data_IF_261919898319
#
_entry.id   IF_261919898319
#
_cell.length_a   1.000
_cell.length_b   1.000
_cell.length_c   1.000
_cell.angle_alpha   90.00
_cell.angle_beta   90.00
_cell.angle_gamma   90.00
#
_symmetry.space_group_name_H-M   'P 1'
#
loop_
_entity.id
_entity.type
_entity.pdbx_description
1 polymer ?
#
# COMPACT_ATOMS: atom_id res chain seq x y z
N UNK A 1 -28.31 6.81 -4.54
CA UNK A 1 -27.14 6.89 -4.18
C UNK A 1 -26.91 5.27 -3.59
N UNK A 2 -25.98 4.40 -4.36
CA UNK A 2 -26.18 3.19 -3.83
C UNK A 2 -25.28 3.00 -2.70
N UNK A 3 -25.91 2.95 -1.33
CA UNK A 3 -25.73 2.16 0.16
C UNK A 3 -24.79 0.91 -0.82
N UNK A 4 -23.43 0.89 -0.40
CA UNK A 4 -22.42 -0.18 -0.34
C UNK A 4 -22.33 -1.20 0.93
N UNK A 5 -23.61 -1.59 0.78
CA UNK A 5 -23.77 -2.71 2.10
C UNK A 5 -22.28 -3.91 1.69
N UNK A 6 -21.49 -3.29 2.82
CA UNK A 6 -20.04 -4.27 2.69
C UNK A 6 -20.27 -6.13 3.14
N UNK A 7 -20.46 -6.45 2.39
CA UNK A 7 -20.90 -8.15 2.96
C UNK A 7 -19.56 -8.81 3.89
N UNK A 8 -18.38 -7.68 3.88
CA UNK A 8 -17.12 -8.04 4.97
C UNK A 8 -17.48 -7.41 6.12
N UNK A 9 -18.45 -6.64 6.44
CA UNK A 9 -18.58 -5.37 7.41
C UNK A 9 -17.92 -5.84 9.09
N UNK A 10 -18.96 -7.07 9.26
CA UNK A 10 -18.35 -7.96 10.69
C UNK A 10 -17.64 -8.86 10.21
N UNK A 11 -16.67 -8.91 9.80
CA UNK A 11 -15.32 -9.90 9.08
C UNK A 11 -14.27 -9.14 8.82
N UNK A 12 -14.42 -7.82 8.70
CA UNK A 12 -13.27 -7.80 7.84
C UNK A 12 -12.12 -6.59 8.85
N UNK A 13 -11.28 -7.47 9.30
CA UNK A 13 -10.29 -6.97 9.94
C UNK A 13 -8.98 -5.97 9.66
N UNK A 14 -9.61 -5.86 8.49
CA UNK A 14 -8.43 -4.60 7.63
C UNK A 14 -8.26 -3.24 8.25
N UNK A 15 -7.21 -2.96 9.10
CA UNK A 15 -7.31 -1.90 9.49
C UNK A 15 -7.32 -0.42 8.70
N UNK A 16 -7.35 -0.45 7.23
CA UNK A 16 -7.39 0.45 6.38
C UNK A 16 -8.30 -0.17 5.65
N UNK A 17 -9.77 0.53 5.79
CA UNK A 17 -10.95 0.15 5.31
C UNK A 17 -11.62 1.56 3.80
N UNK A 18 -11.76 1.05 2.63
CA UNK A 18 -12.21 1.71 1.63
C UNK A 18 -13.70 2.59 2.51
N UNK A 19 -14.28 2.12 3.17
CA UNK A 19 -15.63 2.79 3.32
C UNK A 19 -15.38 3.59 4.70
N UNK A 20 -14.25 3.49 5.43
CA UNK A 20 -14.05 4.22 6.31
C UNK A 20 -13.44 5.76 5.96
N UNK A 21 -14.32 6.75 6.73
CA UNK A 21 -13.91 7.91 6.63
C UNK A 21 -12.68 8.65 7.32
N UNK A 22 -12.20 7.89 8.00
CA UNK A 22 -10.97 8.13 9.13
C UNK A 22 -9.88 7.52 8.32
N UNK A 23 -9.46 6.89 7.58
CA UNK A 23 -8.78 5.99 6.72
C UNK A 23 -7.31 6.77 6.51
N UNK A 24 -7.41 8.41 6.34
CA UNK A 24 -6.31 8.94 5.92
C UNK A 24 -5.45 9.26 7.04
N UNK A 25 -6.28 8.89 8.21
CA UNK A 25 -5.22 8.75 9.61
C UNK A 25 -4.54 7.24 10.00
N UNK A 26 -5.29 6.28 9.25
CA UNK A 26 -4.91 4.47 9.61
C UNK A 26 -3.15 3.84 9.23
N UNK A 27 -2.63 3.40 10.21
CA UNK A 27 -1.57 3.11 9.75
C UNK A 27 -1.73 1.55 9.40
N UNK A 28 -0.99 1.01 8.66
CA UNK A 28 -0.70 -1.00 8.24
C UNK A 28 0.50 -0.84 8.31
N UNK A 29 0.63 -2.53 9.34
CA UNK A 29 1.50 -3.11 8.70
C UNK A 29 1.72 -4.31 7.86
N UNK A 30 2.77 -4.35 7.52
CA UNK A 30 3.28 -5.68 6.24
C UNK A 30 2.41 -7.19 6.40
N UNK A 31 1.99 -7.23 8.07
CA UNK A 31 1.78 -8.85 8.42
C UNK A 31 0.12 -8.43 8.51
N UNK A 32 -0.11 -7.14 8.28
CA UNK A 32 -1.77 -7.22 9.19
C UNK A 32 -2.87 -7.28 7.57
N UNK A 33 -4.18 -7.71 7.58
CA UNK A 33 -5.14 -8.22 6.96
C UNK A 33 -5.32 -6.58 6.07
N UNK A 34 -5.69 -6.98 5.18
CA UNK A 34 -6.00 -6.23 3.70
C UNK A 34 -7.29 -6.50 3.60
N UNK A 35 -8.23 -5.33 3.09
CA UNK A 35 -9.36 -5.27 2.76
C UNK A 35 -9.63 -6.34 1.37
N UNK A 36 -11.04 -7.11 2.03
CA UNK A 36 -11.43 -8.64 1.14
C UNK A 36 -12.26 -8.37 -0.17
N UNK A 37 -12.62 -7.42 0.00
CA UNK A 37 -14.46 -6.44 -0.94
C UNK A 37 -13.18 -6.07 -2.49
N UNK A 38 -14.02 -7.18 -3.39
CA UNK A 38 -13.74 -7.22 -4.78
C UNK A 38 -13.81 -6.05 -5.19
N UNK A 39 -15.01 -4.82 -5.10
CA UNK A 39 -15.51 -3.47 -5.85
C UNK A 39 -14.18 -3.11 -5.48
N UNK A 40 -13.22 -2.79 -4.32
CA UNK A 40 -12.32 -1.89 -4.13
C UNK A 40 -10.71 -2.71 -4.39
N UNK A 41 -10.69 -3.61 -4.79
CA UNK A 41 -9.42 -3.87 -5.28
C UNK A 41 -8.79 -3.79 -6.16
N UNK A 42 -9.75 -2.55 -7.10
CA UNK A 42 -8.99 -1.93 -7.83
C UNK A 42 -8.31 -1.13 -7.50
N UNK A 43 -8.22 -0.33 -6.53
CA UNK A 43 -8.05 1.18 -5.17
C UNK A 43 -6.55 1.04 -5.26
N UNK A 44 -5.50 1.68 -5.41
CA UNK A 44 -3.90 1.72 -5.52
C UNK A 44 -3.50 1.17 -4.50
N UNK A 45 -3.87 2.16 -3.14
CA UNK A 45 -3.24 1.59 -2.08
C UNK A 45 -3.35 0.03 -1.75
N UNK A 46 -4.66 -0.80 -2.05
CA UNK A 46 -5.05 -2.27 -1.93
C UNK A 46 -4.34 -2.72 -2.98
N UNK A 47 -4.26 -2.45 -3.93
CA UNK A 47 -2.93 -3.18 -4.47
C UNK A 47 -1.33 -3.07 -4.13
N UNK A 48 -1.32 -1.70 -3.00
CA UNK A 48 -0.06 -1.38 -2.87
C UNK A 48 0.44 -2.49 -1.38
N UNK A 49 -0.90 -3.00 -1.13
CA UNK A 49 -0.69 -3.21 0.46
C UNK A 49 -0.69 -5.15 -0.27
N UNK A 50 -1.39 -5.53 -1.36
CA UNK A 50 -1.07 -6.80 -1.81
C UNK A 50 0.33 -7.42 -1.91
N UNK A 51 0.93 -6.02 -2.98
CA UNK A 51 2.33 -6.27 -2.96
C UNK A 51 3.62 -6.23 -2.37
N UNK A 52 2.90 -5.51 -0.89
CA UNK A 52 4.53 -5.56 0.17
C UNK A 52 3.95 -6.75 0.86
N UNK A 53 3.10 -7.49 1.10
CA UNK A 53 2.39 -8.39 2.00
C UNK A 53 3.07 -9.89 1.01
N UNK A 54 3.41 -9.22 -0.15
CA UNK A 54 3.67 -10.65 -0.88
C UNK A 54 5.14 -10.43 -0.73
N UNK A 55 5.61 -9.36 -0.52
CA UNK A 55 6.80 -9.64 -0.60
C UNK A 55 7.48 -10.08 0.55
N UNK A 56 6.77 -9.22 2.12
CA UNK A 56 6.67 -9.29 3.37
C UNK A 56 7.22 -10.94 3.76
N UNK A 57 6.44 -11.80 3.10
CA UNK A 57 7.00 -13.45 3.08
C UNK A 57 7.81 -14.08 2.72
N UNK A 58 9.22 -12.90 2.12
CA UNK A 58 10.21 -13.58 1.61
C UNK A 58 11.56 -12.55 1.92
N UNK A 59 10.57 -11.38 2.65
CA UNK A 59 11.98 -10.37 2.86
C UNK A 59 11.67 -9.72 3.90
N UNK A 60 10.76 -10.04 5.03
CA UNK A 60 9.93 -9.59 6.40
C UNK A 60 10.37 -7.92 6.39
N UNK A 61 9.31 -7.51 5.36
CA UNK A 61 9.07 -5.80 5.33
C UNK A 61 8.29 -5.52 7.03
N UNK A 62 9.53 -4.76 7.52
CA UNK A 62 8.95 -4.07 8.70
C UNK A 62 8.75 -2.04 8.62
N UNK A 63 8.26 -1.83 9.81
CA UNK A 63 7.47 -0.59 9.99
C UNK A 63 6.27 -0.47 9.37
N UNK A 64 5.45 0.58 9.84
CA UNK A 64 4.15 0.60 9.04
C UNK A 64 3.78 1.61 8.31
N UNK A 65 2.97 1.74 7.26
CA UNK A 65 2.97 2.32 5.80
C UNK A 65 1.75 3.31 6.59
N UNK A 66 1.44 4.21 5.91
CA UNK A 66 0.10 4.94 6.28
C UNK A 66 -0.26 5.34 4.96
N UNK A 67 -1.93 5.24 4.67
CA UNK A 67 -2.34 5.68 3.81
C UNK A 67 -1.93 6.42 2.17
N UNK A 68 -1.21 7.69 2.32
CA UNK A 68 -0.38 8.19 1.41
C UNK A 68 0.45 7.42 0.85
N UNK A 69 1.51 6.95 1.64
CA UNK A 69 2.57 6.06 1.23
C UNK A 69 2.15 5.26 0.06
N UNK A 70 1.18 4.18 0.73
CA UNK A 70 0.48 2.95 -0.56
C UNK A 70 -0.72 3.75 -1.41
N UNK A 71 -0.83 4.75 -1.88
CA UNK A 71 -2.14 5.38 -2.66
C UNK A 71 -1.21 6.00 -3.84
N UNK A 72 0.21 5.41 -4.17
CA UNK A 72 0.89 5.84 -4.81
C UNK A 72 1.27 4.62 -5.53
N UNK A 73 1.25 4.59 -7.17
CA UNK A 73 1.92 4.24 -8.14
C UNK A 73 3.38 3.20 -8.03
N UNK A 74 3.95 3.11 -6.94
CA UNK A 74 5.14 2.59 -6.48
C UNK A 74 5.80 1.18 -7.39
N UNK A 75 6.99 0.73 -7.30
CA UNK A 75 7.77 -0.31 -7.47
C UNK A 75 7.96 -0.74 -5.95
N UNK A 76 7.20 -1.10 -5.68
CA UNK A 76 7.74 -2.26 -4.69
C UNK A 76 8.31 -3.72 -5.11
N UNK A 77 10.03 -3.38 -4.24
CA UNK A 77 10.84 -4.09 -4.48
C UNK A 77 11.35 -4.72 -3.05
N UNK A 78 11.81 -6.20 -3.43
CA UNK A 78 12.76 -6.74 -1.61
C UNK A 78 13.15 -5.90 -1.07
N UNK A 79 13.88 -4.65 -0.99
CA UNK A 79 13.93 -3.69 -0.10
C UNK A 79 13.15 -2.53 0.74
N UNK A 80 11.78 -2.68 0.03
CA UNK A 80 10.66 -1.97 0.71
C UNK A 80 10.58 -1.75 2.17
N UNK A 81 10.59 -0.80 3.06
CA UNK A 81 10.15 -0.93 4.13
C UNK A 81 9.37 0.17 4.76
N UNK A 82 8.58 -0.19 5.58
CA UNK A 82 7.64 1.26 6.30
C UNK A 82 8.05 2.00 6.98
N UNK A 83 7.74 3.02 7.87
CA UNK A 83 8.19 4.29 8.49
C UNK A 83 8.66 2.83 10.26
N UNK A 84 9.73 3.49 10.89
CA UNK A 84 9.73 2.64 12.07
C UNK A 84 9.20 3.74 12.90
N UNK A 85 8.40 3.42 13.89
CA UNK A 85 7.38 4.28 15.29
C UNK A 85 8.81 4.51 16.02
N UNK A 86 9.89 3.94 16.65
CA UNK A 86 10.66 3.70 17.10
C UNK A 86 11.90 5.49 17.44
N UNK A 87 11.45 5.61 16.02
CA UNK A 87 12.63 6.86 15.58
C UNK A 87 11.96 7.61 16.41
N UNK A 88 12.71 8.99 17.19
CA UNK A 88 12.37 10.19 17.97
C UNK A 88 12.12 11.49 16.98
N UNK A 89 12.08 10.98 15.37
CA UNK A 89 11.70 12.21 14.30
C UNK A 89 10.59 11.88 14.41
N UNK A 90 9.92 12.88 14.01
CA UNK A 90 8.33 13.88 13.48
C UNK A 90 7.78 12.43 12.37
N UNK A 91 7.21 11.70 12.76
CA UNK A 91 6.30 10.97 11.96
C UNK A 91 5.99 11.56 10.30
N UNK A 92 5.52 12.65 10.12
CA UNK A 92 5.53 13.48 9.02
C UNK A 92 6.55 13.34 8.39
N UNK A 93 7.94 13.75 8.96
CA UNK A 93 9.18 13.87 8.08
C UNK A 93 9.36 12.68 7.71
N UNK A 94 9.34 11.47 8.45
CA UNK A 94 9.69 10.21 7.61
C UNK A 94 8.33 9.82 6.73
N UNK A 95 7.15 10.23 6.50
CA UNK A 95 6.48 10.19 5.68
C UNK A 95 6.93 10.84 4.19
N UNK A 96 7.33 12.23 4.68
CA UNK A 96 7.72 12.94 3.53
C UNK A 96 9.30 12.42 2.76
N UNK A 97 10.10 11.56 3.47
CA UNK A 97 11.41 11.31 2.97
C UNK A 97 11.20 10.57 3.02
N UNK A 98 9.94 9.30 2.47
CA UNK A 98 9.61 8.13 2.16
C UNK A 98 9.23 8.13 1.00
N UNK A 99 8.20 9.27 0.98
CA UNK A 99 7.60 9.62 -0.15
C UNK A 99 8.35 10.07 -1.18
N UNK A 100 9.50 11.16 -1.29
CA UNK A 100 10.61 11.98 -2.04
C UNK A 100 11.80 10.17 -2.46
N UNK A 101 11.31 9.26 -1.82
CA UNK A 101 12.80 8.30 -1.92
C UNK A 101 11.93 7.19 -3.27
N UNK A 102 10.23 7.27 -2.84
CA UNK A 102 9.45 6.34 -3.19
C UNK A 102 8.76 6.83 -4.42
N UNK A 103 9.30 7.89 -5.62
CA UNK A 103 8.67 8.64 -6.48
C UNK A 103 7.28 7.64 -7.15
N UNK A 104 6.34 8.11 -7.46
CA UNK A 104 5.51 7.55 -8.37
C UNK A 104 5.87 7.46 -9.80
N UNK A 105 5.66 6.13 -10.36
CA UNK A 105 5.99 5.84 -11.46
C UNK A 105 5.16 6.79 -12.96
N UNK A 106 5.84 7.22 -13.59
CA UNK A 106 5.14 7.95 -14.56
C UNK A 106 4.39 6.87 -15.85
N UNK A 107 3.34 7.40 -16.38
CA UNK A 107 2.85 6.20 -17.20
C UNK A 107 3.62 5.36 -18.38
N UNK A 108 4.36 6.61 -18.78
CA UNK A 108 5.22 5.91 -19.69
C UNK A 108 6.87 5.17 -18.99
N UNK A 109 6.90 5.60 -17.75
CA UNK A 109 8.00 4.33 -16.90
C UNK A 109 7.03 3.30 -17.11
N UNK A 110 5.92 3.15 -17.04
CA UNK A 110 5.45 1.70 -16.37
C UNK A 110 4.95 0.76 -17.60
N UNK A 111 4.84 1.41 -18.95
CA UNK A 111 4.51 0.86 -20.33
C UNK A 111 6.19 0.60 -20.62
N UNK A 112 6.85 1.54 -20.70
CA UNK A 112 8.29 0.61 -20.49
C UNK A 112 8.73 -0.59 -19.86
N UNK A 113 7.87 -0.78 -18.29
CA UNK A 113 8.67 -2.01 -18.00
C UNK A 113 7.42 -3.23 -18.45
N UNK A 114 6.17 -2.63 -18.65
CA UNK A 114 5.13 -3.52 -19.51
C UNK A 114 6.14 -4.52 -20.33
N UNK A 115 6.34 -3.44 -21.71
CA UNK A 115 7.19 -3.50 -22.79
C UNK A 115 8.64 -4.69 -22.32
N UNK A 116 9.57 -4.58 -21.55
CA UNK A 116 10.40 -5.13 -21.07
C UNK A 116 10.10 -6.40 -20.28
N UNK A 117 9.14 -6.57 -19.81
CA UNK A 117 8.45 -7.89 -19.26
C UNK A 117 8.08 -8.82 -20.32
N UNK A 118 7.12 -8.75 -21.23
CA UNK A 118 6.99 -9.03 -22.90
C UNK A 118 8.17 -9.49 -23.63
N UNK A 119 9.34 -8.99 -23.51
CA UNK A 119 10.76 -9.90 -23.55
C UNK A 119 11.48 -10.39 -23.46
N UNK A 120 11.14 -10.70 -21.73
CA UNK A 120 11.57 -11.68 -21.21
C UNK A 120 10.97 -13.14 -20.97
N UNK A 121 9.59 -13.04 -21.22
CA UNK A 121 9.09 -13.95 -21.60
C UNK A 121 9.11 -14.97 -22.97
#
# INVERSE_FOLDING_TARGET
MKVIECPYFDSCNAPICPLDENKGKAIWYSDEAICKNRDFSDLEYIKTQKKIAKVNKTHSVKGYFTLKMLDQKIIVRSGIQGINEDTPIDSSILEENWLKRHKPISKEGLEKMRVNMKKVR
#
